data_IF_822348750532
#
_entry.id   IF_822348750532
#
_cell.length_a   1.000
_cell.length_b   1.000
_cell.length_c   1.000
_cell.angle_alpha   90.00
_cell.angle_beta   90.00
_cell.angle_gamma   90.00
#
_symmetry.space_group_name_H-M   'P 1'
#
loop_
_entity.id
_entity.type
_entity.pdbx_description
1 polymer ?
#
# COMPACT_ATOMS: atom_id res chain seq x y z
N UNK A 1 -12.69 -10.82 -17.47
CA UNK A 1 -12.16 -11.07 -15.91
C UNK A 1 -12.97 -9.99 -14.83
N UNK A 2 -13.18 -9.33 -13.90
CA UNK A 2 -14.09 -8.68 -13.43
C UNK A 2 -13.02 -7.53 -12.89
N UNK A 3 -13.37 -6.62 -12.14
CA UNK A 3 -12.86 -5.85 -11.65
C UNK A 3 -12.08 -6.03 -10.51
N UNK A 4 -10.64 -5.55 -9.91
CA UNK A 4 -9.40 -6.10 -9.56
C UNK A 4 -10.01 -6.05 -7.98
N UNK A 5 -9.70 -6.70 -6.93
CA UNK A 5 -9.90 -6.45 -5.72
C UNK A 5 -8.22 -6.37 -5.60
N UNK A 6 -7.72 -4.92 -4.36
CA UNK A 6 -6.35 -5.04 -3.69
C UNK A 6 -6.62 -5.08 -2.05
N UNK A 7 -6.04 -6.03 -1.68
CA UNK A 7 -6.32 -6.18 -0.38
C UNK A 7 -4.91 -5.27 0.29
N UNK A 8 -5.29 -4.67 1.41
CA UNK A 8 -4.57 -3.76 1.66
C UNK A 8 -3.55 -4.34 2.70
N UNK A 9 -3.52 -5.34 2.83
CA UNK A 9 -2.54 -6.18 3.78
C UNK A 9 -1.16 -6.80 3.08
N UNK A 10 -1.63 -6.87 1.50
CA UNK A 10 -0.87 -7.87 0.31
C UNK A 10 -1.17 -9.23 0.88
N UNK A 11 -1.47 -9.93 1.57
CA UNK A 11 -2.17 -11.22 1.85
C UNK A 11 -1.58 -12.03 0.15
N UNK A 12 -1.83 -11.85 -0.57
CA UNK A 12 -1.11 -12.22 -2.07
C UNK A 12 -0.46 -12.25 -2.36
N UNK A 13 1.04 -11.13 -1.94
CA UNK A 13 1.45 -10.83 -2.65
C UNK A 13 2.42 -11.78 -2.42
N UNK A 14 3.08 -12.88 -3.40
CA UNK A 14 4.40 -13.70 -3.59
C UNK A 14 5.62 -13.64 -3.04
N UNK A 15 5.72 -12.16 -3.67
CA UNK A 15 7.30 -11.77 -3.16
C UNK A 15 7.57 -12.12 -1.51
N UNK A 16 6.89 -11.48 -0.88
CA UNK A 16 6.66 -11.53 1.00
C UNK A 16 6.69 -12.98 1.26
N UNK A 17 7.99 -13.13 1.89
CA UNK A 17 8.10 -13.90 2.18
C UNK A 17 7.98 -14.08 3.80
N UNK A 18 8.27 -13.20 4.88
CA UNK A 18 8.03 -12.82 6.18
C UNK A 18 7.62 -11.39 5.96
N UNK A 19 5.88 -11.63 6.65
CA UNK A 19 5.61 -10.16 7.13
C UNK A 19 5.11 -9.84 8.16
N UNK A 20 4.99 -8.98 8.52
CA UNK A 20 4.06 -8.57 10.04
C UNK A 20 3.36 -7.17 9.74
N UNK A 21 1.49 -7.08 9.99
CA UNK A 21 1.04 -6.38 9.57
C UNK A 21 0.52 -5.77 10.88
N UNK A 22 -0.59 -4.79 10.69
CA UNK A 22 -0.79 -3.84 11.64
C UNK A 22 -2.07 -2.91 10.88
N UNK A 23 -2.99 -2.77 11.66
CA UNK A 23 -4.03 -1.67 11.08
C UNK A 23 -4.68 -1.05 11.87
N UNK A 24 -5.49 0.11 11.52
CA UNK A 24 -5.96 0.99 12.63
C UNK A 24 -7.63 1.76 11.81
N UNK A 25 -8.51 1.16 11.91
CA UNK A 25 -9.84 2.34 11.55
C UNK A 25 -9.94 3.34 12.43
N UNK A 26 -9.57 4.98 11.63
CA UNK A 26 -9.81 5.74 12.12
C UNK A 26 -11.29 6.72 11.95
N UNK A 27 -11.68 7.11 13.03
CA UNK A 27 -12.69 8.01 12.85
C UNK A 27 -12.62 8.81 13.41
N UNK A 28 -12.32 10.26 13.12
CA UNK A 28 -12.59 11.69 13.93
C UNK A 28 -12.96 12.88 12.73
N UNK A 29 -13.05 13.80 13.28
CA UNK A 29 -13.23 15.06 12.40
C UNK A 29 -12.04 15.35 11.47
N UNK A 30 -10.95 14.91 11.01
CA UNK A 30 -9.94 15.37 10.03
C UNK A 30 -10.27 13.80 9.06
N UNK A 31 -10.58 12.82 9.50
CA UNK A 31 -9.94 11.77 8.90
C UNK A 31 -11.16 10.39 9.19
N UNK A 32 -11.65 9.73 8.45
CA UNK A 32 -12.18 8.60 8.48
C UNK A 32 -11.42 7.79 7.50
N UNK A 33 -11.57 6.71 7.60
CA UNK A 33 -10.76 5.19 7.15
C UNK A 33 -10.21 4.65 7.60
N UNK A 34 -9.18 4.06 6.66
CA UNK A 34 -8.48 2.81 7.75
C UNK A 34 -7.00 2.43 7.23
N UNK A 35 -6.10 2.83 8.15
CA UNK A 35 -4.89 2.92 7.92
C UNK A 35 -4.05 1.16 7.85
N UNK A 36 -3.49 0.73 7.32
CA UNK A 36 -2.28 -0.82 7.69
C UNK A 36 -1.34 -0.25 7.01
N UNK A 37 -0.54 -1.02 8.18
CA UNK A 37 1.30 -0.77 7.96
C UNK A 37 1.58 -2.67 7.45
N UNK A 38 2.08 -2.76 6.55
CA UNK A 38 2.94 -3.75 5.95
C UNK A 38 4.22 -3.84 6.39
N UNK A 39 5.12 -4.58 7.08
CA UNK A 39 6.55 -4.66 7.49
C UNK A 39 6.95 -5.75 6.68
N UNK A 40 7.73 -6.07 5.77
CA UNK A 40 8.13 -6.80 4.77
C UNK A 40 9.61 -7.41 6.10
N UNK A 41 9.34 -8.49 6.55
CA UNK A 41 10.56 -9.22 7.26
C UNK A 41 11.25 -9.73 6.65
N UNK A 42 11.25 -10.69 5.32
CA UNK A 42 11.79 -11.42 4.43
C UNK A 42 11.22 -10.98 2.98
N UNK A 43 11.84 -10.39 1.81
CA UNK A 43 11.05 -10.31 0.43
C UNK A 43 11.85 -11.44 -0.25
N UNK A 44 11.13 -12.12 -1.17
CA UNK A 44 11.92 -13.06 -2.11
C UNK A 44 13.27 -12.56 -2.53
N UNK A 45 12.76 -11.18 -3.27
CA UNK A 45 14.17 -10.93 -4.09
C UNK A 45 13.53 -9.00 -4.10
N UNK A 46 14.27 -8.32 -3.95
CA UNK A 46 13.93 -6.40 -4.20
C UNK A 46 13.24 -6.38 -5.27
N UNK A 47 12.04 -5.71 -4.99
CA UNK A 47 11.31 -4.96 -5.80
C UNK A 47 11.87 -3.43 -6.51
N UNK A 48 12.29 -3.32 -7.71
CA UNK A 48 12.81 -2.21 -8.51
C UNK A 48 11.97 -1.70 -9.40
N UNK A 49 11.41 -0.35 -9.61
CA UNK A 49 10.55 0.04 -10.41
C UNK A 49 11.22 1.20 -10.78
N UNK A 50 10.80 1.55 -12.47
CA UNK A 50 11.16 3.24 -12.69
C UNK A 50 10.40 4.08 -12.47
N UNK A 51 10.28 4.83 -11.74
CA UNK A 51 9.41 5.94 -11.21
C UNK A 51 9.48 7.89 -11.67
N UNK A 52 9.13 8.22 -12.86
CA UNK A 52 9.56 9.52 -13.38
C UNK A 52 11.17 9.42 -13.87
N UNK A 53 11.49 8.38 -14.48
CA UNK A 53 12.78 8.22 -15.09
C UNK A 53 14.17 7.91 -14.06
N UNK A 54 13.60 7.51 -13.04
CA UNK A 54 14.11 7.26 -11.52
C UNK A 54 14.15 5.80 -11.36
N UNK A 55 15.00 5.28 -10.93
CA UNK A 55 14.97 3.68 -10.57
C UNK A 55 15.33 3.90 -9.26
N UNK A 56 13.94 3.01 -8.29
CA UNK A 56 13.88 3.26 -6.67
C UNK A 56 13.59 1.75 -6.59
N UNK A 57 14.32 0.90 -5.71
CA UNK A 57 13.77 -0.28 -4.77
C UNK A 57 12.65 0.10 -3.92
N UNK A 58 11.27 0.10 -4.30
CA UNK A 58 10.49 -0.16 -2.86
C UNK A 58 10.14 -1.06 -2.52
N UNK A 59 10.81 -2.62 -2.86
CA UNK A 59 9.93 -3.54 -1.61
C UNK A 59 11.36 -4.20 -1.67
N UNK A 60 12.45 -4.10 -0.46
CA UNK A 60 13.35 -5.06 0.26
C UNK A 60 12.94 -5.57 1.78
N UNK A 61 14.13 -6.34 1.94
CA UNK A 61 13.89 -6.56 3.97
C UNK A 61 13.99 -5.37 4.86
N UNK A 62 13.18 -5.96 5.46
CA UNK A 62 12.69 -4.40 6.30
C UNK A 62 12.12 -3.22 6.16
N UNK A 63 11.56 -3.36 4.74
CA UNK A 63 10.72 -1.87 4.10
C UNK A 63 9.34 -2.05 4.21
N UNK A 64 8.58 -1.24 4.32
CA UNK A 64 7.53 -0.82 4.84
C UNK A 64 6.64 -0.01 3.90
N UNK A 65 4.91 -0.64 4.02
CA UNK A 65 4.65 -0.24 3.37
C UNK A 65 3.34 0.87 3.99
N UNK A 66 2.95 1.27 4.11
CA UNK A 66 1.96 2.36 4.01
C UNK A 66 0.83 2.45 3.82
N UNK A 67 -0.40 1.77 3.90
CA UNK A 67 -1.62 2.19 3.28
C UNK A 67 -2.66 2.85 3.68
N UNK A 68 -3.58 3.55 3.16
CA UNK A 68 -4.38 4.33 3.63
C UNK A 68 -5.44 4.65 2.25
N UNK A 69 -7.20 4.14 3.42
CA UNK A 69 -8.49 3.61 2.38
C UNK A 69 -9.15 5.01 3.54
N UNK A 70 -9.20 6.12 2.67
CA UNK A 70 -10.14 7.18 2.99
C UNK A 70 -11.49 6.58 3.16
N UNK A 71 -12.80 7.13 3.61
CA UNK A 71 -13.46 6.35 3.30
C UNK A 71 -14.24 7.21 2.59
N UNK A 72 -15.27 6.84 1.49
CA UNK A 72 -15.99 7.88 0.52
C UNK A 72 -15.23 8.52 -0.48
N UNK A 73 -13.75 8.40 -0.40
CA UNK A 73 -13.08 8.50 -1.27
C UNK A 73 -12.95 7.65 -2.62
N UNK A 74 -12.10 7.46 -3.47
CA UNK A 74 -12.59 7.09 -4.74
C UNK A 74 -11.01 7.02 -5.28
N UNK A 75 -9.78 7.16 -4.26
CA UNK A 75 -8.49 6.50 -4.70
C UNK A 75 -7.88 5.86 -2.67
N UNK A 76 -6.66 5.05 -3.07
CA UNK A 76 -6.40 5.05 -1.69
C UNK A 76 -4.72 5.57 -1.82
N UNK A 77 -3.97 5.10 -1.00
CA UNK A 77 -2.38 5.90 -0.94
C UNK A 77 -1.90 4.82 -0.47
N UNK A 78 -0.62 4.46 -1.07
CA UNK A 78 -0.15 3.24 -0.22
C UNK A 78 1.71 4.21 -0.48
N UNK A 79 2.27 4.13 0.71
CA UNK A 79 3.43 4.81 0.91
C UNK A 79 4.71 3.80 1.24
N UNK A 80 5.76 3.98 -0.08
CA UNK A 80 6.82 3.26 0.37
C UNK A 80 7.80 3.57 1.11
N UNK A 81 8.48 2.97 2.15
CA UNK A 81 9.04 3.47 2.81
C UNK A 81 10.94 2.27 2.80
N UNK A 82 11.51 2.71 3.15
CA UNK A 82 13.11 2.17 3.23
C UNK A 82 13.09 1.66 4.69
N UNK A 83 14.02 0.63 4.84
CA UNK A 83 14.38 0.14 6.44
C UNK A 83 14.43 1.35 7.50
N UNK A 84 15.35 2.62 7.07
CA UNK A 84 15.51 3.51 7.97
C UNK A 84 13.96 4.42 8.32
N UNK A 85 12.79 4.47 7.28
CA UNK A 85 11.78 5.11 7.33
C UNK A 85 11.42 6.22 6.81
N UNK A 86 12.43 6.41 5.81
CA UNK A 86 12.52 7.62 4.90
C UNK A 86 11.09 7.33 3.66
N UNK A 87 10.58 7.88 3.18
CA UNK A 87 9.56 7.63 2.31
C UNK A 87 10.18 7.48 0.64
N UNK A 88 9.84 6.79 0.06
CA UNK A 88 10.60 6.02 -1.27
C UNK A 88 9.60 6.44 -2.39
N UNK A 89 8.49 6.32 -2.40
CA UNK A 89 7.38 6.41 -3.53
C UNK A 89 5.96 6.43 -2.72
N UNK A 90 4.95 7.56 -3.47
CA UNK A 90 3.52 7.68 -2.83
C UNK A 90 3.28 6.86 -4.30
N UNK A 91 1.93 5.96 -4.10
CA UNK A 91 1.25 5.55 -5.14
C UNK A 91 -0.39 5.83 -4.84
N UNK A 92 -0.70 6.43 -5.79
CA UNK A 92 -2.51 7.08 -5.15
C UNK A 92 -3.05 5.89 -6.92
N UNK A 93 -4.11 4.86 -5.81
CA UNK A 93 -4.37 4.35 -7.24
C UNK A 93 -6.11 4.36 -6.87
N UNK A 94 -6.25 4.63 -8.34
CA UNK A 94 -7.56 5.59 -8.51
C UNK A 94 -8.53 4.15 -8.33
N UNK A 95 -9.50 4.08 -7.50
CA UNK A 95 -10.65 3.14 -7.42
C UNK A 95 -12.29 3.42 -7.65
N UNK A 96 -12.75 1.93 -8.08
CA UNK A 96 -14.33 2.80 -8.12
C UNK A 96 -14.87 2.67 -6.41
N UNK A 97 -14.62 1.92 -5.36
CA UNK A 97 -14.60 2.54 -4.07
C UNK A 97 -13.38 1.94 -2.86
N UNK A 98 -13.21 2.06 -1.81
CA UNK A 98 -12.51 1.66 -0.67
C UNK A 98 -13.59 1.03 0.64
N UNK A 99 -12.95 0.26 0.76
CA UNK A 99 -13.98 -0.92 1.56
C UNK A 99 -12.82 -1.14 3.30
N UNK A 100 -13.91 -0.19 3.82
CA UNK A 100 -12.43 0.01 5.76
C UNK A 100 -13.00 -0.96 6.38
N UNK A 101 -13.43 -2.13 6.15
CA UNK A 101 -13.79 -2.81 6.97
C UNK A 101 -12.19 -3.70 7.81
N UNK A 102 -12.29 -3.50 8.86
CA UNK A 102 -11.38 -3.89 9.49
C UNK A 102 -10.51 -5.59 9.55
N UNK A 103 -9.89 -6.14 8.97
CA UNK A 103 -9.03 -7.73 9.01
C UNK A 103 -10.00 -7.81 7.09
N UNK A 104 -10.84 -7.22 6.93
CA UNK A 104 -10.81 -7.20 5.23
C UNK A 104 -11.00 -6.28 4.50
N UNK A 105 -9.85 -5.21 4.70
CA UNK A 105 -9.64 -3.77 4.07
C UNK A 105 -8.99 -4.10 2.59
N UNK A 106 -10.10 -3.38 1.98
CA UNK A 106 -9.46 -3.67 0.25
C UNK A 106 -10.46 -2.86 -0.48
N UNK A 107 -9.55 -2.55 -1.84
CA UNK A 107 -10.16 -1.51 -2.77
C UNK A 107 -10.85 -2.69 -4.17
N UNK A 108 -11.64 -1.68 -5.02
CA UNK A 108 -11.75 -2.14 -6.24
C UNK A 108 -11.56 -0.69 -7.52
N UNK A 109 -10.57 -1.57 -7.70
CA UNK A 109 -9.57 -0.78 -8.61
C UNK A 109 -9.82 -0.57 -9.57
N UNK A 110 -9.47 0.36 -10.73
CA UNK A 110 -9.69 1.50 -11.79
C UNK A 110 -8.43 0.88 -12.77
N UNK A 111 -7.32 0.36 -12.39
CA UNK A 111 -6.31 0.21 -12.82
C UNK A 111 -5.39 1.20 -12.84
N UNK A 112 -6.15 2.73 -13.14
CA UNK A 112 -5.45 3.87 -13.58
C UNK A 112 -4.76 4.50 -11.62
N UNK A 113 -3.44 4.96 -12.11
CA UNK A 113 -2.84 5.19 -10.68
C UNK A 113 -2.09 6.59 -11.19
N UNK A 114 -1.76 7.10 -9.96
CA UNK A 114 -0.92 8.64 -9.99
C UNK A 114 0.58 8.19 -9.08
N UNK A 115 1.94 7.96 -9.33
CA UNK A 115 3.07 8.02 -9.12
C UNK A 115 3.80 8.97 -8.62
N UNK A 116 4.32 9.30 -7.61
CA UNK A 116 4.75 10.65 -7.05
C UNK A 116 6.13 10.47 -5.97
N UNK A 117 6.99 10.94 -6.83
CA UNK A 117 8.43 11.12 -5.73
C UNK A 117 7.96 11.86 -4.65
N UNK A 118 9.09 11.82 -3.52
CA UNK A 118 9.44 12.46 -2.00
C UNK A 118 9.55 13.94 -2.41
N UNK A 119 10.32 14.60 -3.86
CA UNK A 119 10.68 15.59 -4.15
C UNK A 119 9.00 16.28 -5.33
N UNK A 120 8.12 15.51 -5.21
CA UNK A 120 6.98 16.11 -5.59
C UNK A 120 6.56 15.79 -7.12
N UNK A 121 7.79 15.47 -7.72
CA UNK A 121 7.63 14.70 -9.35
C UNK A 121 6.54 13.48 -9.43
N UNK A 122 5.95 13.42 -10.44
CA UNK A 122 4.91 12.48 -10.38
C UNK A 122 4.19 12.49 -11.99
N UNK A 123 3.95 10.94 -11.97
CA UNK A 123 3.23 10.08 -13.35
C UNK A 123 2.10 10.05 -13.26
N UNK A 124 1.13 10.11 -14.53
CA UNK A 124 0.35 8.79 -14.95
C UNK A 124 0.64 7.91 -14.90
N UNK A 125 0.13 7.02 -14.65
CA UNK A 125 0.70 5.26 -15.27
C UNK A 125 -0.45 4.55 -15.43
N UNK A 126 -0.54 3.51 -15.90
CA UNK A 126 -2.12 2.22 -16.44
C UNK A 126 -2.74 2.68 -16.89
N UNK A 127 -2.63 4.24 -18.24
CA UNK A 127 -3.42 4.48 -18.79
C UNK A 127 -4.29 3.25 -19.74
N UNK A 128 -3.27 2.41 -20.41
CA UNK A 128 -3.78 1.00 -21.28
C UNK A 128 -4.32 0.25 -20.97
N UNK A 129 -3.61 0.16 -19.26
CA UNK A 129 -4.85 -1.21 -18.53
C UNK A 129 -6.32 -0.55 -18.35
N UNK A 130 -6.27 1.02 -18.20
CA UNK A 130 -7.65 0.77 -17.88
C UNK A 130 -8.40 1.32 -19.26
N UNK A 131 -7.45 1.66 -20.39
CA UNK A 131 -8.77 1.08 -21.69
C UNK A 131 -8.59 -0.21 -22.07
N UNK A 132 -8.13 -1.03 -21.74
CA UNK A 132 -8.55 -2.29 -22.04
C UNK A 132 -9.50 -3.02 -20.74
N UNK A 133 -9.77 -2.60 -19.83
CA UNK A 133 -10.69 -2.54 -19.24
C UNK A 133 -12.04 -2.16 -19.40
N UNK A 134 -12.01 -0.79 -20.40
CA UNK A 134 -13.37 -0.51 -20.70
C UNK A 134 -13.10 -1.11 -21.98
N UNK A 135 -12.42 -1.52 -23.46
CA UNK A 135 -12.66 -2.09 -24.11
C UNK A 135 -13.26 -3.62 -23.95
N UNK A 136 -13.00 -4.03 -23.16
CA UNK A 136 -13.11 -5.67 -22.77
C UNK A 136 -14.73 -5.80 -21.73
N UNK A 137 -15.34 -4.45 -21.44
CA UNK A 137 -16.38 -4.36 -20.80
C UNK A 137 -16.49 -4.41 -19.29
N UNK A 138 -15.12 -4.58 -18.68
CA UNK A 138 -15.05 -4.90 -17.25
C UNK A 138 -15.22 -3.65 -16.48
N UNK A 139 -15.42 -2.24 -17.20
CA UNK A 139 -15.45 -1.20 -16.65
C UNK A 139 -16.73 -0.22 -17.60
N UNK A 140 -17.45 0.38 -17.47
CA UNK A 140 -18.21 1.43 -18.19
C UNK A 140 -17.32 3.02 -18.41
N UNK A 141 -17.91 3.37 -19.65
CA UNK A 141 -17.73 4.75 -19.87
C UNK A 141 -17.71 5.55 -19.16
N UNK A 142 -18.51 5.64 -17.98
CA UNK A 142 -18.67 6.40 -17.11
C UNK A 142 -17.38 6.48 -15.62
N UNK A 143 -17.01 5.31 -15.91
CA UNK A 143 -15.88 4.95 -14.64
C UNK A 143 -14.72 5.10 -15.43
N UNK A 144 -14.36 4.70 -16.07
CA UNK A 144 -13.16 5.64 -17.49
C UNK A 144 -13.47 6.65 -16.82
N UNK A 145 -14.19 7.85 -17.66
CA UNK A 145 -13.77 8.82 -17.60
C UNK A 145 -13.62 9.43 -15.71
N UNK A 146 -14.66 8.82 -15.28
CA UNK A 146 -14.52 9.07 -13.57
C UNK A 146 -12.94 9.16 -13.13
N UNK A 147 -12.41 8.19 -13.59
CA UNK A 147 -10.65 7.63 -13.23
C UNK A 147 -10.06 9.04 -13.45
N UNK A 148 -9.94 9.86 -14.51
CA UNK A 148 -8.86 10.39 -15.24
C UNK A 148 -9.44 11.69 -14.87
N UNK A 149 -10.80 11.68 -14.07
CA UNK A 149 -11.00 13.23 -13.00
C UNK A 149 -10.41 12.82 -11.69
N UNK A 150 -10.79 11.89 -11.60
CA UNK A 150 -10.13 11.64 -9.98
C UNK A 150 -8.83 11.66 -9.65
N UNK A 151 -7.40 11.10 -10.80
CA UNK A 151 -6.85 11.21 -11.24
C UNK A 151 -5.72 12.85 -11.50
N UNK A 152 -6.56 13.46 -12.19
CA UNK A 152 -5.83 15.34 -12.33
C UNK A 152 -6.39 16.21 -11.56
N UNK A 153 -7.27 15.45 -10.62
CA UNK A 153 -7.93 16.07 -9.24
C UNK A 153 -6.82 16.11 -8.19
N UNK A 154 -6.40 14.47 -7.89
CA UNK A 154 -4.86 14.34 -7.25
C UNK A 154 -3.76 14.97 -7.60
N UNK A 155 -3.83 14.93 -9.08
CA UNK A 155 -2.47 15.54 -9.86
C UNK A 155 -2.72 17.35 -9.24
N UNK A 156 -3.60 17.84 -9.45
CA UNK A 156 -3.50 19.41 -8.83
C UNK A 156 -3.38 19.34 -7.37
N UNK A 157 -3.57 18.67 -6.59
CA UNK A 157 -3.58 18.40 -5.38
C UNK A 157 -2.67 18.70 -4.58
N UNK A 158 -1.33 17.43 -5.31
CA UNK A 158 -0.04 17.37 -5.56
C UNK A 158 0.92 18.31 -5.82
N UNK A 159 0.61 19.11 -6.92
CA UNK A 159 1.22 20.44 -7.06
C UNK A 159 1.10 21.36 -6.24
N UNK A 160 -0.57 21.28 -5.82
CA UNK A 160 -0.87 22.76 -5.26
C UNK A 160 -0.19 22.32 -3.24
N UNK A 161 -0.29 21.26 -3.26
CA UNK A 161 -0.60 21.38 -1.34
C UNK A 161 0.50 19.62 -1.13
N UNK A 162 2.06 19.49 -1.96
CA UNK A 162 2.22 18.32 -1.65
C UNK A 162 3.19 18.31 0.15
N UNK A 163 3.65 18.99 0.44
CA UNK A 163 4.38 19.06 1.71
C UNK A 163 3.38 18.43 2.73
N UNK A 164 2.30 19.10 2.92
CA UNK A 164 1.20 18.65 3.98
C UNK A 164 0.22 17.40 3.32
N UNK A 165 0.28 16.99 2.39
CA UNK A 165 0.65 15.43 2.10
C UNK A 165 1.25 14.65 2.65
N UNK A 166 2.56 14.91 2.50
CA UNK A 166 3.71 14.19 3.36
C UNK A 166 3.55 14.38 4.75
N UNK A 167 3.18 15.63 5.54
CA UNK A 167 3.40 15.65 6.74
C UNK A 167 2.77 14.71 7.36
N UNK A 168 0.90 14.59 6.90
CA UNK A 168 0.09 13.85 7.23
C UNK A 168 -0.23 12.14 7.05
N UNK A 169 0.98 12.12 5.90
CA UNK A 169 1.36 10.64 5.58
C UNK A 169 2.20 10.37 6.97
N UNK A 170 3.26 11.23 7.34
CA UNK A 170 4.57 10.68 7.76
C UNK A 170 3.91 10.76 9.67
N UNK A 171 2.51 11.54 9.90
CA UNK A 171 1.94 11.75 11.43
C UNK A 171 1.20 9.98 11.42
N UNK A 172 0.96 9.55 9.94
CA UNK A 172 0.60 8.42 10.42
C UNK A 172 0.73 7.41 10.37
N UNK A 173 2.17 7.11 9.72
CA UNK A 173 3.58 6.18 9.80
C UNK A 173 3.76 5.99 10.81
N UNK A 174 4.09 7.16 11.76
CA UNK A 174 4.46 7.50 13.29
C UNK A 174 3.75 6.61 14.20
N UNK A 175 2.90 6.74 14.28
CA UNK A 175 1.55 7.23 14.91
C UNK A 175 1.50 5.31 14.60
N UNK A 176 1.05 4.54 13.33
CA UNK A 176 1.11 3.28 13.28
C UNK A 176 2.04 2.46 14.06
N UNK A 177 3.74 2.80 13.14
CA UNK A 177 4.75 2.05 13.74
C UNK A 177 5.12 2.19 15.02
N UNK A 178 4.50 3.23 16.29
CA UNK A 178 4.51 3.16 17.46
C UNK A 178 3.78 2.21 18.15
N UNK A 179 2.23 2.49 17.25
CA UNK A 179 1.43 1.13 17.64
C UNK A 179 2.27 -0.36 17.59
N UNK A 180 2.53 -0.78 16.30
CA UNK A 180 3.40 -1.65 15.88
C UNK A 180 4.46 -2.18 17.43
N UNK A 181 5.57 -1.13 17.56
CA UNK A 181 6.91 -1.36 18.69
C UNK A 181 5.96 -2.05 19.49
N UNK A 182 4.79 -1.35 20.16
CA UNK A 182 4.21 -1.32 21.46
C UNK A 182 3.99 -2.83 21.86
N UNK A 183 2.91 -3.35 20.16
CA UNK A 183 2.46 -5.04 20.08
C UNK A 183 3.42 -5.87 20.20
N UNK A 184 5.01 -5.32 19.77
CA UNK A 184 6.03 -6.28 19.56
C UNK A 184 6.70 -7.03 20.93
N UNK A 185 6.39 -5.41 21.91
CA UNK A 185 7.35 -5.50 23.49
C UNK A 185 6.39 -6.30 24.25
N UNK A 186 4.94 -6.22 23.83
CA UNK A 186 4.19 -7.00 24.83
C UNK A 186 3.95 -8.47 24.58
N UNK A 187 4.33 -8.81 23.26
CA UNK A 187 4.75 -10.57 23.30
C UNK A 187 5.99 -10.50 22.02
N UNK A 188 6.95 -10.53 23.25
CA UNK A 188 8.48 -10.89 22.96
C UNK A 188 8.48 -12.41 22.12
N UNK A 189 8.51 -12.40 21.06
CA UNK A 189 8.37 -13.83 20.23
C UNK A 189 9.10 -14.85 21.59
N UNK A 190 8.74 -16.23 22.13
CA UNK A 190 9.09 -17.46 22.35
C UNK A 190 9.72 -17.74 21.02
N UNK A 191 10.88 -18.26 20.66
CA UNK A 191 11.19 -18.93 19.93
C UNK A 191 10.98 -19.88 20.44
N UNK A 192 9.84 -20.97 19.19
CA UNK A 192 9.98 -22.64 19.63
C UNK A 192 11.03 -23.09 19.35
N UNK A 193 11.67 -23.72 20.69
CA UNK A 193 12.80 -24.95 20.14
C UNK A 193 12.39 -25.60 19.25
N UNK A 194 13.43 -26.13 18.82
CA UNK A 194 13.52 -27.30 17.61
C UNK A 194 13.72 -27.96 18.21
N UNK A 195 12.59 -29.51 18.31
CA UNK A 195 13.29 -30.55 18.37
C UNK A 195 13.59 -30.93 17.76
N UNK A 196 15.00 -31.50 18.13
CA UNK A 196 16.25 -32.45 17.70
C UNK A 196 15.58 -33.82 17.47
N UNK A 197 14.82 -33.85 16.39
CA UNK A 197 14.32 -35.55 16.31
C UNK A 197 15.58 -36.46 16.48
N UNK A 198 15.48 -37.54 17.32
CA UNK A 198 17.13 -38.28 17.30
C UNK A 198 16.45 -39.30 16.50
N UNK A 199 17.22 -39.43 15.27
CA UNK A 199 17.50 -40.47 14.23
C UNK A 199 18.21 -41.88 15.21
N UNK A 200 17.10 -42.92 15.04
CA UNK A 200 17.29 -43.80 15.91
C UNK A 200 17.80 -44.89 14.71
N UNK A 201 19.32 -45.40 14.52
CA UNK A 201 19.66 -46.33 14.13
C UNK A 201 19.15 -48.06 14.16
N UNK A 202 18.80 -48.74 13.40
CA UNK A 202 18.52 -49.49 13.03
C UNK A 202 19.14 -50.29 12.67
N UNK A 203 20.22 -51.20 13.11
CA UNK A 203 20.82 -52.81 13.19
C UNK A 203 19.78 -53.97 11.87
#
# INVERSE_FOLDING_TARGET
MTVKVKYIDKRHWRRLIEREYTEVKVNNNRFKGIIGLVTMKKVREPLEVTVVGQNIIVADDNYKWLQILPEKKRYSLTVMFDDKGNPLEYYFDINIKNITQKGNARTLDLCLDVLVLPDGSYELVDEDDLLFALQNGQISQKQYHEAYIIAHQLMIEIVENFDDIQSKVMKCYHKINQKYKKNKHNHPFKSKKVHRVKSSDKK
#
